data_IF_637527790685
#
_entry.id   IF_637527790685
#
_cell.length_a   1.000
_cell.length_b   1.000
_cell.length_c   1.000
_cell.angle_alpha   90.00
_cell.angle_beta   90.00
_cell.angle_gamma   90.00
#
_symmetry.space_group_name_H-M   'P 1'
#
loop_
_entity.id
_entity.type
_entity.pdbx_description
1 polymer ?
#
# COMPACT_ATOMS: atom_id res chain seq x y z
N UNK A 1 -10.71 4.92 -18.70
CA UNK A 1 -10.62 3.58 -18.05
C UNK A 1 -9.53 3.06 -17.60
N UNK A 2 -9.08 2.90 -16.22
CA UNK A 2 -8.09 2.90 -15.27
C UNK A 2 -8.17 1.21 -14.94
N UNK A 3 -6.73 1.01 -15.72
CA UNK A 3 -6.37 -0.33 -15.64
C UNK A 3 -6.82 -1.96 -15.03
N UNK A 4 -7.49 -1.60 -13.45
CA UNK A 4 -7.66 -2.69 -12.88
C UNK A 4 -9.16 -2.60 -12.44
N UNK A 5 -9.42 -1.11 -12.45
CA UNK A 5 -11.12 -1.45 -12.31
C UNK A 5 -11.73 -1.42 -10.74
N UNK A 6 -10.78 -1.96 -10.13
CA UNK A 6 -11.52 -2.17 -8.43
C UNK A 6 -10.73 -0.48 -7.45
N UNK A 7 -11.28 -0.19 -7.50
CA UNK A 7 -10.58 0.91 -6.04
C UNK A 7 -10.81 0.41 -4.98
N UNK A 8 -9.90 0.30 -3.87
CA UNK A 8 -9.63 -0.03 -2.68
C UNK A 8 -9.73 1.09 -1.67
N UNK A 9 -8.75 2.06 -1.76
CA UNK A 9 -8.51 2.93 -0.32
C UNK A 9 -8.01 4.30 -1.57
N UNK A 10 -8.66 5.45 -0.92
CA UNK A 10 -8.26 7.35 -1.53
C UNK A 10 -7.99 7.32 -0.37
N UNK A 11 -6.64 8.70 -0.83
CA UNK A 11 -6.40 9.73 -0.20
C UNK A 11 -6.34 10.98 -0.71
N UNK A 12 -7.21 12.18 -0.48
CA UNK A 12 -7.20 13.43 -0.43
C UNK A 12 -6.09 14.42 -0.09
N UNK A 13 -5.43 14.68 -0.78
CA UNK A 13 -4.30 15.93 -0.15
C UNK A 13 -4.78 17.15 -1.08
N UNK A 14 -6.28 17.86 -0.25
CA UNK A 14 -6.63 18.83 -0.90
C UNK A 14 -5.33 20.01 -1.52
N UNK A 15 -4.53 20.50 -0.04
CA UNK A 15 -3.67 21.85 -0.16
C UNK A 15 -2.62 21.74 -1.46
N UNK A 16 -3.02 20.51 -2.56
CA UNK A 16 -1.65 19.95 -2.97
C UNK A 16 -2.62 19.98 -4.42
N UNK A 17 -3.77 19.45 -3.87
CA UNK A 17 -4.71 19.46 -5.50
C UNK A 17 -4.43 17.89 -5.88
N UNK A 18 -4.20 16.78 -4.99
CA UNK A 18 -3.71 15.74 -5.37
C UNK A 18 -4.83 14.34 -4.56
N UNK A 19 -4.87 13.82 -5.13
CA UNK A 19 -5.47 12.32 -4.68
C UNK A 19 -4.52 11.20 -4.85
N UNK A 20 -5.10 10.67 -4.13
CA UNK A 20 -3.95 9.24 -4.41
C UNK A 20 -4.85 7.79 -4.06
N UNK A 21 -4.85 6.92 -5.43
CA UNK A 21 -6.05 5.39 -5.21
C UNK A 21 -5.09 4.46 -5.34
N UNK A 22 -5.46 3.13 -4.92
CA UNK A 22 -5.08 2.01 -4.81
C UNK A 22 -5.56 0.96 -5.42
N UNK A 23 -5.72 0.12 -5.83
CA UNK A 23 -6.10 -1.03 -6.95
C UNK A 23 -6.28 -2.44 -5.69
N UNK A 24 -7.30 -3.03 -5.86
CA UNK A 24 -7.56 -4.42 -4.73
C UNK A 24 -7.96 -5.24 -5.94
N UNK A 25 -9.32 -5.83 -6.12
CA UNK A 25 -10.28 -7.34 -6.16
C UNK A 25 -11.31 -6.75 -6.39
N UNK A 26 -12.05 -7.36 -7.47
CA UNK A 26 -13.75 -7.43 -7.46
C UNK A 26 -14.00 -8.35 -6.43
N UNK A 27 -14.93 -8.07 -5.85
CA UNK A 27 -16.20 -8.76 -4.63
C UNK A 27 -15.91 -10.08 -4.69
N UNK A 28 -15.89 -10.52 -6.00
CA UNK A 28 -16.45 -12.63 -5.93
C UNK A 28 -15.09 -13.34 -5.81
N UNK A 29 -13.74 -12.37 -5.90
CA UNK A 29 -12.77 -12.64 -5.62
C UNK A 29 -11.97 -12.72 -4.33
N UNK A 30 -12.38 -11.56 -3.14
CA UNK A 30 -12.01 -11.03 -1.91
C UNK A 30 -12.96 -12.19 -0.84
N UNK A 31 -14.21 -12.63 -1.58
CA UNK A 31 -15.14 -12.95 -0.85
C UNK A 31 -15.43 -14.88 -0.81
N UNK A 32 -14.19 -14.80 -1.74
CA UNK A 32 -13.89 -16.53 -1.83
C UNK A 32 -13.09 -17.12 -0.62
N UNK A 33 -13.80 -18.27 -0.14
CA UNK A 33 -13.06 -18.91 0.79
C UNK A 33 -11.23 -18.94 0.50
N UNK A 34 -10.24 -18.39 1.99
CA UNK A 34 -8.96 -18.49 1.17
C UNK A 34 -8.34 -19.33 0.91
N UNK A 35 -8.66 -20.47 1.47
CA UNK A 35 -7.90 -22.22 1.15
C UNK A 35 -8.42 -22.12 -0.57
N UNK A 36 -9.79 -21.95 -1.20
CA UNK A 36 -9.59 -22.10 -2.42
C UNK A 36 -9.03 -20.73 -3.32
N UNK A 37 -9.26 -19.85 -2.85
CA UNK A 37 -8.40 -18.36 -3.35
C UNK A 37 -6.96 -18.45 -3.27
N UNK A 38 -6.07 -18.95 -2.38
CA UNK A 38 -4.67 -19.46 -2.34
C UNK A 38 -4.46 -20.70 -3.27
N UNK A 39 -5.13 -21.54 -3.61
CA UNK A 39 -5.27 -22.92 -4.52
C UNK A 39 -5.51 -22.25 -5.83
N UNK A 40 -6.30 -21.33 -6.24
CA UNK A 40 -6.69 -20.72 -7.69
C UNK A 40 -5.87 -19.70 -8.13
N UNK A 41 -5.16 -20.02 -9.19
CA UNK A 41 -4.08 -19.34 -9.43
C UNK A 41 -4.78 -18.21 -10.59
N UNK A 42 -5.68 -18.56 -10.95
CA UNK A 42 -6.56 -17.68 -11.76
C UNK A 42 -6.97 -16.28 -10.92
N UNK A 43 -7.47 -16.84 -9.60
CA UNK A 43 -7.69 -15.72 -8.50
C UNK A 43 -6.74 -15.06 -8.39
N UNK A 44 -5.70 -15.15 -8.03
CA UNK A 44 -4.33 -14.16 -7.74
C UNK A 44 -3.86 -13.32 -9.20
N UNK A 45 -4.37 -13.75 -10.37
CA UNK A 45 -4.30 -12.89 -11.50
C UNK A 45 -5.09 -11.63 -11.71
N UNK A 46 -6.18 -11.99 -10.94
CA UNK A 46 -7.47 -11.08 -10.71
C UNK A 46 -7.26 -9.70 -9.89
N UNK A 47 -6.31 -9.94 -8.68
CA UNK A 47 -5.40 -9.22 -8.13
C UNK A 47 -5.05 -7.91 -8.74
N UNK A 48 -5.67 -6.28 -8.15
CA UNK A 48 -4.93 -5.30 -8.82
C UNK A 48 -3.60 -5.03 -8.53
N UNK A 49 -2.92 -4.12 -9.68
CA UNK A 49 -1.82 -4.03 -9.26
C UNK A 49 -1.10 -2.02 -9.71
N UNK A 50 -2.54 -1.37 -9.45
CA UNK A 50 -2.21 -0.17 -9.98
C UNK A 50 -2.07 1.06 -8.37
N UNK A 51 -1.58 1.52 -8.64
CA UNK A 51 -2.04 2.95 -7.78
C UNK A 51 -1.91 4.09 -9.00
N UNK A 52 -2.72 5.02 -8.55
CA UNK A 52 -2.86 6.30 -9.56
C UNK A 52 -3.15 7.72 -8.81
N UNK A 53 -2.31 8.89 -9.12
CA UNK A 53 -2.20 10.04 -8.46
C UNK A 53 -3.31 10.54 -9.41
N UNK A 54 -3.81 11.28 -9.20
CA UNK A 54 -5.07 12.25 -9.59
C UNK A 54 -4.93 13.53 -9.92
N UNK A 55 -5.31 14.57 -10.77
CA UNK A 55 -5.82 16.09 -10.25
C UNK A 55 -7.30 16.26 -9.25
N UNK A 56 -6.97 16.39 -8.26
CA UNK A 56 -8.22 15.96 -7.36
C UNK A 56 -9.68 17.28 -8.08
N UNK A 57 -9.44 18.11 -8.27
CA UNK A 57 -9.88 19.12 -8.92
C UNK A 57 -10.55 18.53 -10.08
N UNK A 58 -10.24 18.31 -11.16
CA UNK A 58 -10.29 18.14 -12.43
C UNK A 58 -10.85 16.71 -13.14
N UNK A 59 -10.29 16.10 -11.35
CA UNK A 59 -11.03 14.35 -11.53
C UNK A 59 -10.04 13.01 -12.70
N UNK A 60 -8.69 14.18 -13.34
CA UNK A 60 -7.87 13.47 -14.06
C UNK A 60 -6.94 12.36 -13.77
N UNK A 61 -6.71 11.68 -14.51
CA UNK A 61 -5.48 11.25 -13.74
C UNK A 61 -4.35 11.91 -14.16
N UNK A 62 -2.83 11.76 -13.12
CA UNK A 62 -2.03 12.52 -13.38
C UNK A 62 -0.45 11.75 -13.96
N UNK A 63 -0.69 10.63 -13.07
CA UNK A 63 0.24 9.12 -13.18
C UNK A 63 -0.46 7.85 -12.63
N UNK A 64 -0.31 6.97 -13.05
CA UNK A 64 -0.65 5.62 -13.10
C UNK A 64 0.79 4.83 -12.83
N UNK A 65 0.96 4.23 -11.86
CA UNK A 65 1.96 3.47 -11.41
C UNK A 65 1.51 2.06 -11.41
N UNK A 66 2.55 1.07 -12.15
CA UNK A 66 2.18 -0.06 -11.67
C UNK A 66 3.13 -0.70 -10.55
N UNK A 67 2.66 -1.26 -9.16
CA UNK A 67 2.39 -1.51 -8.14
C UNK A 67 2.20 -3.47 -7.54
N UNK A 68 2.86 -4.37 -8.12
CA UNK A 68 2.10 -5.50 -8.48
C UNK A 68 2.28 -6.43 -6.79
N UNK A 69 1.45 -6.47 -6.82
CA UNK A 69 1.34 -7.69 -5.65
C UNK A 69 -0.19 -7.17 -4.75
N UNK A 70 -1.24 -6.54 -5.18
CA UNK A 70 -2.45 -5.96 -4.84
C UNK A 70 -2.16 -4.68 -3.38
N UNK A 71 -1.58 -3.31 -3.98
CA UNK A 71 -2.04 -2.24 -3.16
C UNK A 71 -3.14 -2.28 -2.38
N UNK A 72 -3.09 -2.10 -0.95
CA UNK A 72 -4.06 -2.02 -0.40
C UNK A 72 -4.34 -0.47 0.50
N UNK A 73 -3.68 0.06 1.61
CA UNK A 73 -4.22 0.85 2.57
C UNK A 73 -2.90 1.55 1.91
N UNK A 74 -3.50 3.22 1.92
CA UNK A 74 -2.77 4.27 1.52
C UNK A 74 -2.47 5.27 3.05
N UNK A 75 -1.41 5.73 3.22
CA UNK A 75 -1.23 6.98 4.36
C UNK A 75 -0.21 7.95 3.94
N UNK A 76 -0.10 8.95 4.15
CA UNK A 76 0.60 10.26 3.62
C UNK A 76 1.12 10.84 4.95
N UNK A 77 2.23 11.04 4.74
CA UNK A 77 2.74 11.93 5.70
C UNK A 77 2.36 13.42 6.19
N UNK A 78 2.49 13.58 7.35
CA UNK A 78 1.61 14.56 8.11
C UNK A 78 2.19 16.11 7.82
N UNK A 79 3.40 15.57 7.47
CA UNK A 79 4.52 17.50 7.71
C UNK A 79 4.41 17.96 6.50
N UNK A 80 3.78 19.14 6.38
CA UNK A 80 3.36 19.99 5.86
C UNK A 80 4.31 20.33 3.96
N UNK A 81 5.99 19.84 4.44
CA UNK A 81 6.32 20.05 3.77
C UNK A 81 6.98 18.31 3.28
N UNK A 82 6.56 17.53 3.16
CA UNK A 82 6.32 15.98 3.24
C UNK A 82 5.39 15.73 2.09
N UNK A 83 6.33 15.13 0.85
CA UNK A 83 5.10 15.13 -0.38
C UNK A 83 4.99 13.71 -0.72
N UNK A 84 4.55 12.81 0.15
CA UNK A 84 5.03 11.26 0.11
C UNK A 84 3.75 10.55 0.55
N UNK A 85 3.39 9.57 0.00
CA UNK A 85 2.75 8.67 0.97
C UNK A 85 3.08 7.29 0.78
N UNK A 86 2.99 6.33 1.67
CA UNK A 86 2.99 4.89 1.51
C UNK A 86 1.50 4.29 1.87
N UNK A 87 2.39 2.64 0.67
CA UNK A 87 0.92 1.71 0.95
C UNK A 87 1.58 0.72 1.06
N UNK A 88 1.18 -0.75 1.07
CA UNK A 88 1.97 -1.86 0.86
C UNK A 88 1.11 -2.91 0.30
N UNK A 89 1.49 -4.07 -0.45
CA UNK A 89 1.22 -5.03 -1.23
C UNK A 89 1.08 -6.31 -0.41
N UNK A 90 -0.23 -6.67 -0.26
CA UNK A 90 -0.89 -7.89 0.13
C UNK A 90 -0.29 -9.00 -0.12
N UNK A 91 -0.06 -9.47 -1.60
CA UNK A 91 0.51 -10.58 -1.93
C UNK A 91 1.97 -10.71 -2.00
N UNK A 92 2.56 -9.62 -2.00
CA UNK A 92 4.23 -9.21 -2.73
C UNK A 92 4.66 -9.00 -1.42
N UNK A 93 4.00 -8.41 -0.20
CA UNK A 93 4.54 -8.19 1.08
C UNK A 93 5.63 -6.99 0.95
N UNK A 94 5.70 -5.89 -0.14
CA UNK A 94 6.59 -4.68 0.04
C UNK A 94 5.86 -3.67 0.31
N UNK A 95 6.44 -2.67 0.91
CA UNK A 95 6.19 -1.00 1.30
C UNK A 95 6.97 -0.43 0.15
N UNK A 96 5.83 0.22 -0.36
CA UNK A 96 6.04 1.31 -1.68
C UNK A 96 5.61 2.63 -1.24
N UNK A 97 6.57 3.58 -1.42
CA UNK A 97 6.19 4.82 -1.87
C UNK A 97 6.14 5.76 -2.65
N UNK A 98 5.40 6.61 -2.41
CA UNK A 98 4.86 7.10 -3.77
C UNK A 98 5.19 8.66 -3.18
N UNK A 99 5.93 9.35 -3.81
CA UNK A 99 6.93 10.38 -3.86
C UNK A 99 6.22 11.86 -5.00
N UNK A 100 6.74 13.21 -4.87
CA UNK A 100 6.79 13.65 -5.73
C UNK A 100 8.20 14.31 -5.52
N UNK A 101 8.62 14.56 -6.86
CA UNK A 101 10.13 15.17 -7.02
C UNK A 101 10.31 16.02 -8.33
N UNK A 102 10.57 17.43 -7.98
CA UNK A 102 10.64 18.07 -9.60
C UNK A 102 9.34 18.14 -10.25
N UNK A 103 8.16 18.25 -9.27
CA UNK A 103 7.12 18.34 -9.79
C UNK A 103 6.24 16.87 -10.75
N UNK A 104 6.91 15.76 -10.41
CA UNK A 104 7.11 14.84 -11.14
C UNK A 104 6.49 13.28 -10.12
N UNK A 105 5.48 12.89 -10.06
CA UNK A 105 5.31 11.97 -9.41
C UNK A 105 5.94 10.74 -10.08
N UNK A 106 6.14 9.41 -8.74
CA UNK A 106 7.53 8.66 -8.58
C UNK A 106 7.04 7.68 -8.20
N UNK A 107 7.51 6.65 -7.26
CA UNK A 107 7.48 5.44 -7.19
C UNK A 107 8.46 4.57 -6.86
N UNK A 108 8.54 3.36 -5.88
CA UNK A 108 8.98 2.68 -5.66
C UNK A 108 9.12 1.73 -4.67
N UNK A 109 9.66 0.60 -4.21
CA UNK A 109 9.86 -0.38 -3.75
C UNK A 109 10.88 0.08 -2.34
N UNK A 110 10.78 0.19 -1.14
CA UNK A 110 11.71 0.69 0.14
C UNK A 110 11.82 -0.12 1.17
N UNK A 111 10.95 -1.28 1.94
CA UNK A 111 11.21 -2.09 2.13
C UNK A 111 10.02 -3.82 1.98
N UNK A 112 10.64 -4.83 2.62
CA UNK A 112 10.25 -6.06 2.64
C UNK A 112 9.61 -6.07 3.75
N UNK A 113 8.60 -6.74 4.22
CA UNK A 113 7.74 -6.79 4.91
C UNK A 113 7.65 -8.09 5.53
N UNK A 114 8.77 -8.72 6.96
CA UNK A 114 8.36 -10.24 7.19
C UNK A 114 9.34 -11.01 6.35
N UNK A 115 8.70 -12.23 5.80
CA UNK A 115 9.36 -13.25 5.24
C UNK A 115 8.15 -13.41 3.96
N UNK A 116 8.46 -12.58 2.19
CA UNK A 116 7.40 -12.53 1.75
C UNK A 116 6.72 -14.45 0.99
N UNK A 117 7.95 -15.41 1.02
CA UNK A 117 7.63 -16.84 1.23
C UNK A 117 6.89 -17.70 1.67
N UNK A 118 6.61 -16.68 3.12
CA UNK A 118 5.39 -17.06 4.09
C UNK A 118 3.83 -16.04 3.62
N UNK A 119 4.26 -15.19 3.22
CA UNK A 119 2.98 -14.12 2.42
C UNK A 119 2.03 -13.88 3.94
N UNK A 120 3.04 -12.84 4.91
CA UNK A 120 2.41 -12.33 5.67
C UNK A 120 0.68 -11.49 5.63
N UNK A 121 1.04 -11.31 4.78
CA UNK A 121 -0.19 -10.45 3.98
C UNK A 121 -0.54 -8.92 4.76
N UNK A 122 -0.08 -7.85 4.72
CA UNK A 122 -0.15 -6.95 5.11
C UNK A 122 -1.07 -5.90 4.81
N UNK A 123 -1.81 -5.45 5.62
CA UNK A 123 -3.56 -5.02 4.94
C UNK A 123 -4.09 -4.37 6.08
N UNK A 124 -3.22 -3.39 6.76
CA UNK A 124 -3.28 -2.24 7.21
C UNK A 124 -2.34 -1.28 7.62
N UNK A 125 -2.09 -0.34 7.22
CA UNK A 125 -0.65 0.76 8.09
C UNK A 125 -1.15 2.23 8.43
N UNK A 126 -0.50 2.78 9.52
CA UNK A 126 -0.31 3.93 9.99
C UNK A 126 1.32 4.86 10.14
N UNK A 127 0.70 5.95 9.85
CA UNK A 127 2.45 6.55 9.76
C UNK A 127 1.95 7.64 11.19
N UNK A 128 3.15 7.54 12.32
CA UNK A 128 3.39 8.29 13.41
C UNK A 128 3.27 9.85 13.25
N UNK A 129 2.69 10.75 13.84
CA UNK A 129 1.94 12.37 13.70
C UNK A 129 3.75 12.95 12.84
N UNK A 130 5.03 12.27 14.08
CA UNK A 130 6.11 12.62 13.54
C UNK A 130 6.93 12.15 12.18
N UNK A 131 6.02 11.64 11.20
CA UNK A 131 6.52 10.85 10.44
C UNK A 131 8.07 10.03 10.41
N UNK A 132 8.27 9.63 11.26
CA UNK A 132 9.55 8.95 11.38
C UNK A 132 9.14 7.23 11.46
N UNK A 133 7.83 6.73 11.71
CA UNK A 133 7.52 5.51 11.91
C UNK A 133 6.12 4.85 11.21
N UNK A 134 6.39 3.85 10.32
CA UNK A 134 4.89 3.28 9.55
C UNK A 134 5.03 2.21 10.15
N UNK A 135 3.65 2.12 11.14
CA UNK A 135 3.00 0.58 11.68
C UNK A 135 2.50 -0.28 10.50
N UNK A 136 2.26 -1.33 10.31
CA UNK A 136 1.72 -2.68 9.95
C UNK A 136 1.61 -3.53 10.19
N UNK A 137 -0.07 -3.88 9.99
CA UNK A 137 -0.60 -5.08 10.65
C UNK A 137 -0.47 -6.15 9.42
N UNK A 138 -0.28 -7.24 9.50
CA UNK A 138 -0.09 -8.72 8.57
C UNK A 138 -0.76 -9.43 9.33
N UNK A 139 -1.67 -9.62 8.62
CA UNK A 139 -2.98 -10.47 8.55
C UNK A 139 -2.70 -12.07 9.15
N UNK A 140 -1.95 -12.64 8.06
CA UNK A 140 -1.81 -13.87 7.96
C UNK A 140 -0.74 -14.08 9.30
N UNK A 141 0.45 -13.77 9.89
CA UNK A 141 1.08 -14.05 10.58
C UNK A 141 0.83 -13.95 11.78
N UNK A 142 -0.45 -12.97 12.28
CA UNK A 142 -0.81 -12.50 12.94
C UNK A 142 0.43 -11.12 13.77
N UNK A 143 1.02 -10.84 12.81
CA UNK A 143 1.99 -9.71 14.03
C UNK A 143 1.80 -8.11 13.45
N UNK A 144 2.03 -7.64 14.22
CA UNK A 144 2.01 -5.90 14.03
C UNK A 144 4.02 -5.25 13.91
N UNK A 145 4.50 -4.84 12.97
CA UNK A 145 5.56 -4.47 13.25
C UNK A 145 6.03 -2.96 12.57
N UNK A 146 6.82 -2.43 12.74
CA UNK A 146 7.13 -0.93 13.19
C UNK A 146 8.33 -0.80 12.36
N UNK A 147 7.81 0.15 11.17
CA UNK A 147 9.80 0.42 10.35
C UNK A 147 10.24 2.06 10.70
N UNK A 148 11.19 1.97 11.16
CA UNK A 148 11.87 3.87 10.78
C UNK A 148 11.96 4.14 9.57
N UNK A 149 11.22 4.95 9.15
CA UNK A 149 10.82 6.00 7.95
C UNK A 149 11.30 6.92 8.00
N UNK A 150 12.13 7.63 9.14
CA UNK A 150 12.99 9.29 9.19
C UNK A 150 13.83 9.19 7.19
N UNK A 151 14.20 8.00 6.82
CA UNK A 151 14.51 8.34 5.23
C UNK A 151 13.44 7.85 4.49
N UNK A 152 12.34 8.45 3.94
CA UNK A 152 11.34 7.60 3.31
C UNK A 152 11.96 6.78 2.61
N UNK A 153 12.82 7.03 1.97
CA UNK A 153 13.58 5.56 0.76
C UNK A 153 14.05 4.39 0.94
N UNK A 154 13.88 4.26 2.38
CA UNK A 154 14.81 3.52 3.03
C UNK A 154 14.01 3.06 4.66
N UNK A 155 13.00 2.10 4.09
CA UNK A 155 12.31 1.84 5.36
C UNK A 155 12.67 0.38 6.18
N UNK A 156 13.07 0.40 7.58
CA UNK A 156 13.96 -0.49 8.22
C UNK A 156 12.97 -0.20 9.48
N UNK A 157 13.14 -1.96 9.57
CA UNK A 157 11.97 -3.04 10.37
C UNK A 157 12.59 -2.81 11.93
N UNK A 158 12.30 -2.20 12.87
CA UNK A 158 13.23 -1.78 13.71
C UNK A 158 12.02 -2.45 15.15
N UNK A 159 10.87 -2.92 15.10
CA UNK A 159 10.20 -3.70 15.80
C UNK A 159 9.39 -4.34 15.12
N UNK A 160 8.88 -5.60 16.23
CA UNK A 160 7.83 -6.75 15.90
C UNK A 160 7.21 -7.34 16.88
N UNK A 161 5.57 -7.61 16.67
CA UNK A 161 5.64 -8.52 17.64
C UNK A 161 4.25 -9.04 17.76
N UNK A 162 3.78 -10.18 17.66
CA UNK A 162 3.13 -11.30 17.76
C UNK A 162 2.15 -10.81 18.69
N UNK A 163 0.35 -10.28 17.81
CA UNK A 163 -0.86 -9.93 18.35
C UNK A 163 -1.50 -11.05 18.66
N UNK A 164 -1.61 -12.08 17.72
CA UNK A 164 -2.56 -13.38 17.57
C UNK A 164 -2.41 -14.24 16.39
N UNK A 165 -3.44 -15.09 16.12
CA UNK A 165 -2.66 -15.41 14.83
C UNK A 165 -3.23 -15.22 13.73
N UNK A 166 -4.33 -14.43 13.61
CA UNK A 166 -4.66 -13.37 12.72
C UNK A 166 -5.14 -12.06 12.92
N UNK A 167 -4.60 -11.11 12.76
CA UNK A 167 -4.83 -9.67 13.08
C UNK A 167 -5.15 -8.62 11.87
#
# INVERSE_FOLDING_TARGET
>A
QIADGYGYDVRALPRRNVMITSSFTGWNNYMMNLGKLMGDSDAMKRFGNTVVVWDLHSRKPKKVFDVPGAPLEIRCAWGSQNNYCFTTTALTSQIWLIYEKDNEWHTESVGTIGDPAKIPLPVDISITADDKHLWVNTWNDGMTRVFDISDPHNAKEVYTHKIGDQV
#
